data_IF_332047955112
#
_entry.id   IF_332047955112
#
_cell.length_a   1.000
_cell.length_b   1.000
_cell.length_c   1.000
_cell.angle_alpha   90.00
_cell.angle_beta   90.00
_cell.angle_gamma   90.00
#
_symmetry.space_group_name_H-M   'P 1'
#
loop_
_entity.id
_entity.type
_entity.pdbx_description
1 polymer ?
#
# COMPACT_ATOMS: atom_id res chain seq x y z
N UNK A 1 -32.14 -36.24 0.45
CA UNK A 1 -30.58 -36.46 0.31
C UNK A 1 -29.63 -35.17 1.46
N UNK A 2 -29.14 -35.15 2.31
CA UNK A 2 -28.64 -34.36 3.21
C UNK A 2 -27.37 -33.79 2.67
N UNK A 3 -27.44 -32.28 2.25
CA UNK A 3 -27.13 -31.78 1.92
C UNK A 3 -25.72 -31.29 3.13
N UNK A 4 -24.91 -31.84 2.42
CA UNK A 4 -23.22 -31.73 3.59
C UNK A 4 -23.34 -30.12 3.74
N UNK A 5 -23.58 -29.90 4.92
CA UNK A 5 -23.04 -28.53 5.35
C UNK A 5 -21.78 -28.24 5.44
N UNK A 6 -21.31 -27.56 4.56
CA UNK A 6 -20.06 -26.61 4.45
C UNK A 6 -20.24 -25.96 5.73
N UNK A 7 -18.85 -26.39 6.25
CA UNK A 7 -18.61 -25.78 7.52
C UNK A 7 -18.38 -24.50 7.45
N UNK A 8 -19.08 -23.13 7.86
CA UNK A 8 -18.20 -21.91 7.07
C UNK A 8 -17.21 -21.74 8.03
N UNK A 9 -15.96 -21.12 6.83
CA UNK A 9 -14.61 -20.61 7.72
C UNK A 9 -14.79 -19.68 8.81
N UNK A 10 -13.74 -19.66 9.90
CA UNK A 10 -14.02 -18.47 10.83
C UNK A 10 -12.81 -17.53 10.01
N UNK A 11 -13.33 -16.24 10.22
CA UNK A 11 -12.27 -15.09 9.77
C UNK A 11 -11.34 -14.79 10.16
N UNK A 12 -10.16 -14.59 10.14
CA UNK A 12 -8.75 -14.51 10.42
C UNK A 12 -8.94 -12.91 11.50
N UNK A 13 -7.97 -13.12 12.62
CA UNK A 13 -7.84 -12.12 13.82
C UNK A 13 -7.80 -10.20 12.95
N UNK A 14 -7.23 -10.60 11.97
CA UNK A 14 -7.11 -9.41 10.93
C UNK A 14 -7.76 -8.94 10.09
N UNK A 15 -8.65 -9.93 9.56
CA UNK A 15 -10.01 -9.91 8.92
C UNK A 15 -11.17 -9.46 9.99
N UNK A 16 -11.16 -10.06 10.76
CA UNK A 16 -12.19 -9.06 11.86
C UNK A 16 -11.83 -7.93 12.48
N UNK A 17 -10.70 -7.17 12.14
CA UNK A 17 -10.72 -5.61 12.24
C UNK A 17 -10.88 -4.90 11.02
N UNK A 18 -10.33 -5.34 9.94
CA UNK A 18 -11.26 -4.50 8.65
C UNK A 18 -12.39 -4.79 8.70
N UNK A 19 -12.97 -5.47 9.11
CA UNK A 19 -14.79 -5.36 8.98
C UNK A 19 -15.22 -4.52 9.85
N UNK A 20 -14.62 -3.49 11.03
CA UNK A 20 -15.16 -2.70 11.89
C UNK A 20 -15.37 -1.28 10.72
N UNK A 21 -16.81 -0.91 11.20
CA UNK A 21 -16.61 0.11 10.99
C UNK A 21 -15.51 1.46 10.94
N UNK A 22 -15.19 1.31 12.16
CA UNK A 22 -14.05 2.47 12.54
C UNK A 22 -12.67 2.02 11.45
N UNK A 23 -12.81 0.95 10.95
CA UNK A 23 -11.31 0.88 10.19
C UNK A 23 -11.70 0.02 8.90
N UNK A 24 -12.87 0.00 8.11
CA UNK A 24 -13.23 -0.47 7.18
C UNK A 24 -12.15 -0.10 6.28
N UNK A 25 -11.90 -0.87 5.43
CA UNK A 25 -10.88 -0.76 4.53
C UNK A 25 -11.13 -1.14 3.02
N UNK A 26 -10.87 -0.37 1.96
CA UNK A 26 -11.37 -1.30 1.17
C UNK A 26 -10.16 -0.28 -0.28
N UNK A 27 -9.48 -1.89 -0.72
CA UNK A 27 -8.14 -1.44 -1.64
C UNK A 27 -8.65 -1.07 -2.87
N UNK A 28 -8.43 -0.08 -3.29
CA UNK A 28 -8.65 0.22 -5.35
C UNK A 28 -7.38 0.03 -5.94
N UNK A 29 -7.36 -0.86 -7.10
CA UNK A 29 -6.26 -1.14 -8.23
C UNK A 29 -6.75 -1.06 -9.28
N UNK A 30 -6.30 0.36 -9.85
CA UNK A 30 -6.40 0.86 -10.48
C UNK A 30 -5.42 0.01 -11.87
N UNK A 31 -5.89 -0.42 -12.75
CA UNK A 31 -5.19 -0.95 -14.28
C UNK A 31 -5.57 -0.41 -15.67
N UNK A 32 -4.45 0.36 -15.74
CA UNK A 32 -4.98 1.34 -17.18
C UNK A 32 -4.56 -0.10 -18.46
N UNK A 33 -5.14 -0.14 -19.50
CA UNK A 33 -4.91 -0.72 -20.41
C UNK A 33 -4.72 0.21 -22.02
N UNK A 34 -4.02 -0.72 -22.96
CA UNK A 34 -3.66 0.39 -24.73
C UNK A 34 -4.84 0.74 -24.92
N UNK A 35 -5.99 -0.26 -24.93
CA UNK A 35 -7.15 0.03 -25.89
C UNK A 35 -8.08 -0.38 -25.47
N UNK A 36 -9.44 -0.26 -26.71
CA UNK A 36 -10.59 -0.31 -25.83
C UNK A 36 -11.03 -1.53 -25.26
N UNK A 37 -11.52 -1.61 -24.44
CA UNK A 37 -11.45 -2.80 -23.31
C UNK A 37 -13.19 -3.35 -23.98
N UNK A 38 -12.55 -4.89 -24.05
CA UNK A 38 -13.50 -6.37 -24.21
C UNK A 38 -14.08 -6.59 -23.24
N UNK A 39 -14.95 -6.00 -22.45
CA UNK A 39 -15.55 -6.26 -21.47
C UNK A 39 -15.98 -7.75 -21.36
N UNK A 40 -16.68 -8.27 -22.33
CA UNK A 40 -17.21 -9.88 -21.93
C UNK A 40 -15.51 -10.63 -22.21
N UNK A 41 -14.63 -10.04 -22.66
CA UNK A 41 -13.25 -11.26 -22.46
C UNK A 41 -13.02 -10.86 -21.01
N UNK A 42 -12.78 -9.35 -20.33
CA UNK A 42 -12.50 -9.15 -19.34
C UNK A 42 -13.69 -10.27 -18.24
N UNK A 43 -15.17 -10.29 -18.32
CA UNK A 43 -15.73 -11.36 -17.60
C UNK A 43 -15.68 -13.02 -18.07
N UNK A 44 -15.03 -12.87 -18.69
CA UNK A 44 -14.84 -14.58 -18.77
C UNK A 44 -13.20 -14.92 -18.36
N UNK A 45 -12.59 -14.13 -17.88
CA UNK A 45 -11.44 -13.77 -17.94
C UNK A 45 -11.11 -13.82 -16.05
N UNK A 46 -12.28 -12.96 -15.64
CA UNK A 46 -12.35 -13.06 -13.89
C UNK A 46 -13.12 -14.63 -13.64
N UNK A 47 -14.27 -15.09 -14.48
CA UNK A 47 -14.58 -15.89 -14.21
C UNK A 47 -13.77 -17.22 -14.16
N UNK A 48 -13.07 -17.78 -15.20
CA UNK A 48 -11.79 -18.61 -15.06
C UNK A 48 -10.95 -18.86 -14.58
N UNK A 49 -10.91 -17.14 -13.83
CA UNK A 49 -9.80 -17.06 -12.72
C UNK A 49 -9.76 -17.75 -11.23
N UNK A 50 -8.21 -17.87 -10.83
CA UNK A 50 -8.10 -18.22 -9.64
C UNK A 50 -8.74 -17.52 -8.68
N UNK A 51 -9.29 -16.16 -8.90
CA UNK A 51 -9.73 -15.24 -7.76
C UNK A 51 -11.14 -15.45 -7.93
N UNK A 52 -11.83 -16.04 -8.43
CA UNK A 52 -12.96 -16.51 -8.33
C UNK A 52 -12.70 -17.89 -7.39
N UNK A 53 -12.11 -18.61 -7.95
CA UNK A 53 -11.82 -20.05 -7.14
C UNK A 53 -11.32 -19.83 -5.90
N UNK A 54 -10.74 -19.03 -5.45
CA UNK A 54 -9.65 -18.75 -4.26
C UNK A 54 -11.27 -19.03 -3.11
N UNK A 55 -11.34 -19.66 -2.04
CA UNK A 55 -12.39 -19.99 -0.85
C UNK A 55 -12.82 -18.25 -0.33
N UNK A 56 -12.20 -17.37 -0.29
CA UNK A 56 -12.50 -16.24 0.07
C UNK A 56 -13.19 -15.20 -0.78
N UNK A 57 -12.88 -14.86 -2.30
CA UNK A 57 -13.62 -14.27 -3.52
C UNK A 57 -14.78 -15.20 -3.66
N UNK A 58 -15.24 -16.11 -3.01
CA UNK A 58 -16.06 -17.12 -3.45
C UNK A 58 -16.82 -17.53 -1.63
N UNK A 59 -16.56 -16.24 -1.13
CA UNK A 59 -17.47 -16.79 0.51
C UNK A 59 -18.31 -15.00 0.64
N UNK A 60 -19.52 -15.31 1.40
CA UNK A 60 -20.12 -13.99 1.89
C UNK A 60 -19.48 -13.92 3.50
N UNK A 61 -19.83 -12.83 3.92
CA UNK A 61 -19.47 -12.67 5.10
C UNK A 61 -21.09 -12.67 5.73
N UNK A 62 -20.79 -13.53 7.03
CA UNK A 62 -22.17 -13.91 7.54
C UNK A 62 -21.68 -13.92 9.31
N UNK A 63 -22.81 -13.87 9.99
CA UNK A 63 -22.87 -14.23 11.15
C UNK A 63 -23.10 -15.20 11.70
N UNK A 64 -22.89 -16.00 12.60
CA UNK A 64 -23.67 -17.33 13.01
C UNK A 64 -24.86 -16.82 14.07
N UNK A 65 -25.40 -18.11 14.45
CA UNK A 65 -26.25 -17.73 15.66
C UNK A 65 -25.91 -17.24 16.87
N UNK A 66 -24.63 -17.35 17.14
CA UNK A 66 -23.85 -16.78 18.25
C UNK A 66 -22.82 -15.63 18.07
N UNK A 67 -23.85 -14.91 17.16
CA UNK A 67 -22.97 -13.49 16.23
C UNK A 67 -21.31 -13.75 15.64
N UNK A 68 -20.35 -14.72 16.03
CA UNK A 68 -19.57 -15.27 15.00
C UNK A 68 -19.26 -14.83 13.90
N UNK A 69 -18.16 -14.11 13.34
CA UNK A 69 -18.01 -13.89 11.89
C UNK A 69 -17.60 -15.26 11.75
N UNK A 70 -17.86 -15.38 9.97
CA UNK A 70 -17.32 -16.69 8.98
C UNK A 70 -17.60 -16.55 7.74
N UNK A 71 -16.84 -16.65 7.08
CA UNK A 71 -17.18 -17.16 5.50
C UNK A 71 -17.89 -18.02 5.18
N UNK A 72 -18.74 -17.88 4.34
CA UNK A 72 -20.05 -18.92 4.14
C UNK A 72 -19.75 -18.97 2.00
N UNK A 73 -19.14 -19.94 1.70
CA UNK A 73 -19.08 -20.38 0.75
C UNK A 73 -20.46 -20.33 -0.11
N UNK A 74 -20.45 -19.71 -1.37
CA UNK A 74 -21.20 -19.56 -2.48
C UNK A 74 -20.76 -19.52 -3.58
N UNK A 75 -21.94 -20.26 -5.04
CA UNK A 75 -21.60 -19.81 -6.20
C UNK A 75 -21.70 -18.37 -6.42
N UNK A 76 -20.78 -17.63 -7.30
CA UNK A 76 -20.20 -16.32 -6.99
C UNK A 76 -20.87 -15.61 -8.81
N UNK A 77 -22.19 -15.00 -8.71
CA UNK A 77 -22.15 -14.05 -9.59
C UNK A 77 -21.75 -12.97 -10.13
N UNK A 78 -20.83 -13.42 -11.54
CA UNK A 78 -19.84 -12.49 -11.76
C UNK A 78 -20.40 -11.04 -12.46
N UNK A 79 -21.87 -11.16 -13.04
CA UNK A 79 -22.59 -9.85 -13.60
C UNK A 79 -22.58 -8.87 -12.18
N UNK A 80 -22.94 -9.63 -11.51
CA UNK A 80 -23.35 -8.92 -9.89
C UNK A 80 -22.12 -7.84 -9.72
N UNK A 81 -20.76 -8.41 -10.00
CA UNK A 81 -19.45 -7.61 -9.16
C UNK A 81 -19.09 -6.85 -10.13
N UNK A 82 -19.49 -7.16 -11.51
CA UNK A 82 -18.94 -6.73 -12.64
C UNK A 82 -19.71 -4.83 -12.92
N UNK A 83 -19.41 -3.44 -12.68
CA UNK A 83 -19.92 -2.55 -13.16
C UNK A 83 -19.28 -1.80 -14.14
N UNK A 84 -20.33 -1.39 -15.50
CA UNK A 84 -19.77 -1.01 -16.64
C UNK A 84 -20.02 0.28 -16.61
N UNK A 85 -19.02 1.31 -17.17
CA UNK A 85 -19.28 3.03 -17.23
C UNK A 85 -18.96 3.23 -18.46
N UNK A 86 -19.63 3.20 -19.61
CA UNK A 86 -19.75 3.47 -20.84
C UNK A 86 -19.19 4.84 -21.25
N UNK A 87 -19.77 5.88 -20.30
CA UNK A 87 -18.71 7.03 -20.89
C UNK A 87 -18.13 7.61 -20.26
N UNK A 88 -17.18 8.93 -20.18
CA UNK A 88 -16.37 9.42 -19.31
C UNK A 88 -16.85 9.60 -17.76
N UNK A 89 -16.14 9.61 -16.86
CA UNK A 89 -16.67 9.72 -15.46
C UNK A 89 -16.33 10.98 -15.11
N UNK A 90 -17.18 11.84 -14.56
CA UNK A 90 -16.83 13.32 -14.21
C UNK A 90 -16.75 13.52 -13.32
N UNK A 91 -15.28 14.08 -12.73
CA UNK A 91 -15.00 14.79 -11.39
C UNK A 91 -15.71 15.51 -10.94
N UNK A 92 -15.70 16.56 -10.00
CA UNK A 92 -15.80 17.78 -9.31
C UNK A 92 -15.37 19.08 -9.99
N UNK A 93 -14.24 18.71 -10.98
CA UNK A 93 -13.55 19.77 -11.85
C UNK A 93 -14.09 20.26 -12.99
N UNK A 94 -13.56 21.70 -12.73
CA UNK A 94 -14.15 22.63 -14.38
C UNK A 94 -13.80 21.66 -15.77
N UNK A 95 -14.43 21.42 -16.78
CA UNK A 95 -14.26 20.88 -18.17
C UNK A 95 -13.02 21.53 -18.88
N UNK A 96 -12.62 22.30 -18.24
CA UNK A 96 -11.69 22.98 -19.90
C UNK A 96 -10.03 22.63 -19.91
N UNK A 97 -9.42 22.15 -18.56
CA UNK A 97 -8.52 21.68 -18.29
C UNK A 97 -8.15 20.57 -17.59
N UNK A 98 -9.01 19.42 -17.51
CA UNK A 98 -8.73 18.20 -16.96
C UNK A 98 -8.54 17.13 -17.49
N UNK A 99 -7.39 16.29 -17.22
CA UNK A 99 -7.02 15.37 -18.05
C UNK A 99 -7.61 14.02 -17.73
N UNK A 100 -7.59 13.11 -18.57
CA UNK A 100 -8.09 11.56 -18.48
C UNK A 100 -7.78 11.01 -17.15
N UNK A 101 -6.62 11.51 -16.83
CA UNK A 101 -5.54 10.64 -15.46
C UNK A 101 -6.73 11.16 -13.91
N UNK A 102 -6.60 12.93 -14.40
CA UNK A 102 -7.13 13.62 -13.19
C UNK A 102 -9.17 13.22 -13.17
N UNK A 103 -9.77 13.00 -14.02
CA UNK A 103 -10.98 12.13 -13.88
C UNK A 103 -11.22 10.50 -13.54
N UNK A 104 -9.89 9.97 -13.51
CA UNK A 104 -9.87 8.46 -13.15
C UNK A 104 -9.54 8.91 -11.66
N UNK A 105 -8.78 9.66 -11.60
CA UNK A 105 -8.35 9.97 -9.92
C UNK A 105 -9.22 10.58 -9.06
N UNK A 106 -10.30 11.50 -9.62
CA UNK A 106 -11.55 11.95 -8.92
C UNK A 106 -12.56 10.99 -8.57
N UNK A 107 -13.11 10.28 -9.74
CA UNK A 107 -13.50 9.02 -9.38
C UNK A 107 -13.10 8.15 -8.04
N UNK A 108 -11.56 7.78 -8.18
CA UNK A 108 -11.27 6.72 -6.94
C UNK A 108 -11.33 6.99 -6.02
N UNK A 109 -10.93 8.52 -5.67
CA UNK A 109 -11.37 9.40 -4.69
C UNK A 109 -13.05 9.62 -4.30
N UNK A 110 -14.02 9.59 -5.17
CA UNK A 110 -15.02 9.50 -4.53
C UNK A 110 -15.56 8.19 -3.95
N UNK A 111 -14.84 6.68 -4.66
CA UNK A 111 -14.92 5.70 -4.43
C UNK A 111 -14.34 5.42 -3.01
N UNK A 112 -13.08 6.27 -2.42
CA UNK A 112 -12.53 5.90 -1.05
C UNK A 112 -13.58 6.34 -0.07
N UNK A 113 -14.32 7.59 -0.12
CA UNK A 113 -14.91 7.68 0.87
C UNK A 113 -16.69 7.52 1.26
N UNK A 114 -17.32 7.45 -0.20
CA UNK A 114 -18.44 7.21 -0.32
C UNK A 114 -19.72 5.82 -0.54
N UNK A 115 -18.79 4.68 -0.99
CA UNK A 115 -18.60 3.70 -1.47
C UNK A 115 -18.34 2.23 -1.03
N UNK A 116 -19.10 1.73 0.37
CA UNK A 116 -18.88 0.42 0.61
C UNK A 116 -19.48 -0.49 -0.11
N UNK A 117 -18.72 -1.50 -0.14
CA UNK A 117 -18.93 -2.97 -0.38
C UNK A 117 -20.50 -3.52 -0.08
N UNK A 118 -20.99 -3.74 -0.54
CA UNK A 118 -21.72 -4.92 -0.48
C UNK A 118 -21.96 -5.68 0.49
N UNK A 119 -22.20 -6.38 1.28
CA UNK A 119 -22.40 -7.54 2.45
C UNK A 119 -23.42 -8.65 1.47
N UNK A 120 -23.93 -8.36 0.21
CA UNK A 120 -24.93 -9.43 0.19
C UNK A 120 -24.21 -10.76 -1.46
N UNK A 121 -22.89 -9.86 -1.40
CA UNK A 121 -21.71 -10.47 -2.13
C UNK A 121 -20.57 -10.60 -1.63
N UNK A 122 -19.67 -11.10 -2.16
CA UNK A 122 -18.76 -11.63 -2.00
C UNK A 122 -17.95 -9.93 -2.28
N UNK A 123 -16.81 -9.65 -0.85
CA UNK A 123 -16.43 -8.30 -0.85
C UNK A 123 -15.69 -8.02 -1.78
N UNK A 124 -15.70 -7.70 -3.06
CA UNK A 124 -14.99 -7.31 -4.59
C UNK A 124 -16.02 -6.98 -5.63
N UNK A 125 -15.44 -5.99 -6.17
CA UNK A 125 -16.22 -5.51 -7.45
C UNK A 125 -15.23 -5.29 -8.38
N UNK A 126 -15.59 -5.17 -9.46
CA UNK A 126 -14.58 -4.78 -10.85
C UNK A 126 -15.30 -3.64 -11.80
N UNK A 127 -14.80 -2.33 -12.11
CA UNK A 127 -15.30 -1.04 -12.24
C UNK A 127 -14.68 -1.10 -14.09
N UNK A 128 -15.58 -1.19 -14.87
CA UNK A 128 -14.94 -1.15 -16.17
C UNK A 128 -15.38 0.31 -16.43
N UNK A 129 -13.96 0.99 -16.90
CA UNK A 129 -14.19 2.58 -17.15
C UNK A 129 -13.59 2.62 -18.80
N UNK A 130 -14.86 2.18 -19.68
CA UNK A 130 -14.36 2.22 -20.96
C UNK A 130 -13.81 3.13 -21.68
N UNK A 131 -14.24 4.62 -21.44
CA UNK A 131 -13.67 6.03 -21.75
C UNK A 131 -12.38 6.23 -21.88
N UNK A 132 -11.98 5.49 -20.71
CA UNK A 132 -10.82 5.73 -19.90
C UNK A 132 -9.65 4.88 -20.05
N UNK A 133 -10.16 3.36 -20.92
CA UNK A 133 -9.41 2.43 -20.99
C UNK A 133 -8.42 2.15 -19.76
N UNK A 134 -9.60 1.59 -18.57
CA UNK A 134 -8.79 0.93 -17.25
C UNK A 134 -9.99 0.34 -16.76
N UNK A 135 -9.38 -0.56 -15.49
CA UNK A 135 -10.17 -1.02 -14.91
C UNK A 135 -9.81 -1.13 -13.59
N UNK A 136 -11.27 -0.62 -12.57
CA UNK A 136 -10.55 -0.84 -10.86
C UNK A 136 -11.18 -2.25 -10.28
N UNK A 137 -10.53 -2.58 -9.82
CA UNK A 137 -10.52 -3.60 -8.93
C UNK A 137 -10.76 -3.14 -7.61
N UNK A 138 -11.84 -3.77 -7.10
CA UNK A 138 -12.11 -3.41 -5.43
C UNK A 138 -12.21 -3.71 -5.01
N UNK A 139 -11.69 -4.54 -3.31
CA UNK A 139 -11.26 -5.55 -2.88
C UNK A 139 -11.26 -4.72 -0.86
N UNK A 140 -11.87 -5.66 -0.67
CA UNK A 140 -12.28 -5.57 1.25
C UNK A 140 -11.07 -6.21 1.53
N UNK A 141 -10.38 -4.93 2.36
CA UNK A 141 -8.69 -5.72 2.89
C UNK A 141 -8.93 -6.76 3.81
N UNK A 142 -10.08 -6.96 4.20
CA UNK A 142 -9.95 -8.61 5.05
C UNK A 142 -10.19 -9.89 4.45
N UNK A 143 -10.14 -9.88 3.04
CA UNK A 143 -9.73 -10.81 1.85
C UNK A 143 -8.23 -10.83 2.10
N UNK A 144 -7.37 -10.22 1.83
CA UNK A 144 -6.04 -10.36 2.09
C UNK A 144 -5.33 -9.07 2.03
N UNK A 145 -4.25 -8.67 2.34
CA UNK A 145 -2.99 -8.03 1.86
C UNK A 145 -2.53 -7.88 0.31
N UNK A 146 -1.79 -6.61 0.56
CA UNK A 146 -1.06 -5.96 -0.76
C UNK A 146 -0.32 -6.83 -1.75
N UNK A 147 0.50 -7.74 -0.70
CA UNK A 147 1.26 -9.31 -1.15
C UNK A 147 0.41 -10.25 -1.60
N UNK A 148 -0.76 -10.64 -1.22
CA UNK A 148 -1.61 -11.55 -1.26
C UNK A 148 -2.63 -11.12 -2.56
N UNK A 149 -3.26 -10.14 -2.34
CA UNK A 149 -4.03 -9.50 -3.85
C UNK A 149 -3.14 -9.18 -5.35
N UNK A 150 -1.61 -8.79 -5.00
CA UNK A 150 -0.98 -8.39 -6.20
C UNK A 150 -0.95 -10.05 -6.55
N UNK A 151 -0.45 -11.03 -5.86
CA UNK A 151 -0.10 -12.32 -6.31
C UNK A 151 -1.53 -13.13 -6.99
N UNK A 152 -2.53 -13.16 -6.22
CA UNK A 152 -3.88 -13.34 -7.13
C UNK A 152 -4.23 -12.37 -8.52
N UNK A 153 -4.21 -11.09 -8.49
CA UNK A 153 -4.66 -10.55 -9.90
C UNK A 153 -3.06 -10.62 -10.52
N UNK A 154 -2.15 -11.10 -10.63
CA UNK A 154 -1.05 -11.60 -11.51
C UNK A 154 -1.39 -13.52 -12.25
N UNK A 155 -2.52 -13.89 -11.37
CA UNK A 155 -2.73 -15.04 -12.05
C UNK A 155 -3.67 -15.46 -13.42
N UNK A 156 -4.58 -13.89 -13.23
CA UNK A 156 -5.57 -13.41 -14.31
C UNK A 156 -4.36 -12.92 -15.43
N UNK A 157 -3.28 -12.70 -15.00
CA UNK A 157 -2.41 -11.79 -16.32
C UNK A 157 -1.34 -12.63 -16.86
N UNK A 158 -0.88 -12.58 -18.19
CA UNK A 158 -0.12 -13.31 -18.51
C UNK A 158 0.89 -12.18 -19.29
N UNK A 159 2.41 -12.48 -19.88
CA UNK A 159 3.41 -11.94 -20.17
C UNK A 159 3.14 -11.76 -21.34
N UNK A 160 3.34 -10.14 -21.66
CA UNK A 160 3.31 -9.68 -22.93
C UNK A 160 4.42 -10.13 -24.33
N UNK A 161 5.15 -10.73 -23.67
CA UNK A 161 6.52 -11.08 -24.36
C UNK A 161 6.24 -12.89 -24.78
N UNK A 162 5.95 -13.68 -24.22
CA UNK A 162 5.35 -14.92 -23.92
C UNK A 162 4.04 -15.42 -23.28
N UNK A 163 2.61 -15.34 -23.90
CA UNK A 163 1.59 -15.57 -23.04
C UNK A 163 1.39 -16.64 -22.32
N UNK A 164 2.07 -17.88 -22.65
CA UNK A 164 2.11 -19.42 -22.39
C UNK A 164 2.30 -19.31 -20.47
N UNK A 165 3.72 -17.90 -20.50
CA UNK A 165 4.00 -18.10 -18.84
C UNK A 165 3.40 -17.33 -18.13
N UNK A 166 3.35 -17.56 -16.82
CA UNK A 166 2.81 -16.67 -15.60
C UNK A 166 3.94 -15.46 -15.10
N UNK A 167 3.35 -14.43 -14.76
CA UNK A 167 4.28 -13.22 -14.45
C UNK A 167 5.25 -13.50 -13.08
N UNK A 168 6.00 -12.86 -13.01
CA UNK A 168 7.40 -13.66 -11.63
C UNK A 168 6.83 -12.04 -10.99
N UNK A 169 6.72 -12.75 -9.89
CA UNK A 169 7.13 -11.37 -8.39
C UNK A 169 8.32 -11.90 -8.15
N UNK A 170 9.11 -10.47 -8.44
CA UNK A 170 10.39 -10.35 -7.82
C UNK A 170 10.36 -10.22 -6.79
N UNK A 171 10.62 -11.38 -5.55
CA UNK A 171 10.68 -11.16 -4.28
C UNK A 171 12.64 -10.10 -4.30
N UNK A 172 12.55 -9.14 -2.98
CA UNK A 172 13.81 -9.05 -3.28
C UNK A 172 14.50 -10.28 -2.58
N UNK A 173 15.98 -10.35 -3.19
CA UNK A 173 16.62 -11.81 -3.31
C UNK A 173 17.12 -11.75 -1.83
N UNK A 174 17.47 -12.63 -1.02
CA UNK A 174 17.95 -13.02 0.22
C UNK A 174 19.26 -12.05 0.06
N UNK A 175 19.13 -10.74 0.81
CA UNK A 175 20.12 -10.21 0.42
C UNK A 175 21.54 -10.89 1.57
N UNK A 176 22.48 -10.90 1.06
CA UNK A 176 23.90 -12.12 1.47
C UNK A 176 23.38 -12.23 2.89
N UNK A 177 22.90 -13.35 3.13
CA UNK A 177 23.37 -13.61 4.46
C UNK A 177 23.87 -14.73 4.38
N UNK A 178 25.45 -14.67 4.44
CA UNK A 178 26.60 -15.32 5.41
C UNK A 178 27.72 -14.56 4.88
N UNK A 179 28.48 -13.91 6.00
CA UNK A 179 29.62 -13.81 6.01
C UNK A 179 29.48 -13.63 7.74
N UNK A 180 30.55 -14.95 8.06
CA UNK A 180 30.21 -15.92 9.19
C UNK A 180 30.74 -14.73 10.92
N UNK A 181 29.88 -14.42 11.60
CA UNK A 181 29.27 -13.90 11.90
C UNK A 181 30.76 -13.97 13.77
N UNK A 182 31.64 -12.71 13.46
CA UNK A 182 32.74 -12.78 14.71
C UNK A 182 31.51 -13.08 15.87
N UNK A 183 31.71 -13.74 16.74
CA UNK A 183 30.73 -14.06 18.04
C UNK A 183 30.50 -12.93 18.46
N UNK A 184 31.63 -11.81 19.13
CA UNK A 184 31.10 -10.82 19.53
C UNK A 184 30.98 -9.50 19.03
N UNK A 185 30.84 -9.64 17.55
CA UNK A 185 29.92 -8.63 16.57
C UNK A 185 28.27 -9.25 16.74
N UNK A 186 28.13 -10.25 16.97
CA UNK A 186 27.11 -11.27 17.25
C UNK A 186 26.60 -10.85 18.34
N UNK A 187 26.52 -10.60 19.43
CA UNK A 187 26.16 -10.25 20.67
C UNK A 187 26.34 -8.87 20.66
N UNK A 188 26.82 -7.79 20.30
CA UNK A 188 26.81 -6.51 20.27
C UNK A 188 25.40 -6.14 19.34
N UNK A 189 25.14 -7.08 17.89
CA UNK A 189 24.46 -6.87 17.29
C UNK A 189 22.83 -7.34 18.03
N UNK A 190 22.60 -8.29 19.05
CA UNK A 190 21.91 -8.65 19.39
C UNK A 190 21.53 -7.49 20.93
N UNK A 191 22.52 -6.91 21.37
CA UNK A 191 21.51 -6.21 22.43
C UNK A 191 21.17 -5.01 21.64
N UNK A 192 21.98 -4.17 20.61
CA UNK A 192 21.80 -3.56 19.73
C UNK A 192 19.85 -3.65 19.46
N UNK A 193 19.69 -4.94 18.61
CA UNK A 193 18.18 -5.10 18.25
C UNK A 193 17.26 -4.94 19.84
N UNK A 194 17.59 -5.67 20.76
CA UNK A 194 17.03 -5.69 21.77
C UNK A 194 16.58 -4.55 22.12
N UNK A 195 17.86 -3.32 22.32
CA UNK A 195 17.85 -2.04 22.67
C UNK A 195 16.69 -1.17 21.69
N UNK A 196 16.85 -1.07 20.50
CA UNK A 196 15.66 -0.39 19.70
C UNK A 196 15.15 -1.19 19.31
N UNK A 197 14.49 -2.34 19.90
CA UNK A 197 12.87 -3.20 19.69
C UNK A 197 12.02 -2.61 20.85
N UNK A 198 12.88 -2.32 22.45
CA UNK A 198 12.91 -1.69 23.01
C UNK A 198 11.91 -0.47 23.41
N UNK A 199 12.95 0.46 22.68
CA UNK A 199 12.81 1.51 22.10
C UNK A 199 11.43 1.84 21.42
N UNK A 200 11.04 1.57 20.18
CA UNK A 200 10.00 1.12 19.67
C UNK A 200 8.92 0.95 20.15
N UNK A 201 9.09 -0.30 20.59
CA UNK A 201 8.16 -0.62 21.18
C UNK A 201 7.23 0.03 22.35
N UNK A 202 8.21 0.65 23.06
CA UNK A 202 7.84 2.16 23.79
C UNK A 202 7.00 3.25 23.05
N UNK A 203 7.80 3.89 22.00
CA UNK A 203 6.99 5.02 21.14
C UNK A 203 5.94 4.17 20.75
N UNK A 204 5.47 3.23 20.77
CA UNK A 204 4.47 2.48 19.88
C UNK A 204 3.40 2.77 20.92
N UNK A 205 3.65 2.05 21.83
CA UNK A 205 2.64 2.20 22.82
C UNK A 205 2.03 3.58 23.67
N UNK A 206 3.35 4.76 23.50
CA UNK A 206 3.27 5.84 24.13
C UNK A 206 2.48 6.82 23.06
N UNK A 207 2.31 6.67 21.82
CA UNK A 207 1.67 6.82 20.51
C UNK A 207 0.06 6.34 20.85
N UNK A 208 0.30 5.56 20.90
CA UNK A 208 -1.25 4.39 21.32
C UNK A 208 -2.01 4.73 22.71
N UNK A 209 -1.50 5.62 23.19
CA UNK A 209 -2.04 6.45 24.58
C UNK A 209 -1.95 7.90 24.79
N UNK A 210 -0.70 8.56 24.39
CA UNK A 210 -0.91 10.10 24.10
C UNK A 210 0.21 10.98 23.65
N UNK A 211 0.97 9.92 23.14
CA UNK A 211 1.88 10.74 22.08
C UNK A 211 1.71 11.58 20.88
N UNK A 212 1.54 12.75 20.75
CA UNK A 212 1.15 12.97 19.23
C UNK A 212 2.33 13.65 18.41
N UNK A 213 2.18 14.08 17.11
CA UNK A 213 2.96 14.89 16.70
C UNK A 213 2.24 15.93 16.88
N UNK A 214 3.53 17.10 16.62
CA UNK A 214 2.81 18.41 16.73
C UNK A 214 2.65 18.80 15.45
N UNK A 215 1.34 19.62 15.44
CA UNK A 215 0.41 19.25 14.12
C UNK A 215 1.36 20.99 13.46
N UNK A 216 0.58 19.87 12.15
CA UNK A 216 1.15 20.72 11.17
C UNK A 216 0.11 20.70 10.27
N UNK A 217 0.36 21.71 8.55
CA UNK A 217 -0.60 21.67 7.81
C UNK A 217 -1.05 20.27 6.97
N UNK A 218 -0.14 19.20 7.33
CA UNK A 218 -0.91 18.11 7.10
C UNK A 218 -0.98 17.36 7.86
N UNK A 219 -1.43 17.74 9.14
CA UNK A 219 -2.26 16.84 10.52
C UNK A 219 -3.81 16.62 9.90
N UNK A 220 -3.92 15.54 9.88
CA UNK A 220 -5.73 15.09 9.56
C UNK A 220 -6.12 15.33 11.07
N UNK A 221 -6.87 14.21 11.81
CA UNK A 221 -7.27 13.88 12.97
C UNK A 221 -8.79 13.30 13.14
N UNK A 222 -9.43 13.02 13.76
CA UNK A 222 -10.64 11.94 14.07
C UNK A 222 -12.18 12.36 13.06
N UNK A 223 -12.27 11.55 11.97
CA UNK A 223 -13.28 12.18 11.23
C UNK A 223 -12.56 12.32 10.35
N UNK A 224 -11.66 12.72 10.10
CA UNK A 224 -10.72 13.19 8.64
C UNK A 224 -11.34 12.14 7.31
N UNK A 225 -11.22 11.02 8.07
CA UNK A 225 -11.44 9.59 6.65
C UNK A 225 -13.23 9.78 5.95
N UNK A 226 -13.65 10.35 6.80
CA UNK A 226 -14.71 10.78 5.95
C UNK A 226 -15.32 12.24 5.27
N UNK A 227 -13.96 12.75 5.48
CA UNK A 227 -14.30 14.33 4.76
C UNK A 227 -13.41 13.76 2.73
N UNK A 228 -13.87 14.52 1.89
CA UNK A 228 -14.33 14.33 0.61
C UNK A 228 -12.58 14.44 0.38
N UNK A 229 -12.12 13.54 -0.49
CA UNK A 229 -10.38 13.39 -0.63
C UNK A 229 -10.26 13.52 -2.87
N UNK A 230 -8.68 14.09 -2.42
CA UNK A 230 -8.65 14.44 -4.10
C UNK A 230 -7.28 12.71 -4.22
N UNK A 231 -7.12 12.75 -5.42
CA UNK A 231 -5.98 11.89 -5.61
C UNK A 231 -4.98 12.56 -6.48
N UNK A 232 -3.61 12.61 -6.66
CA UNK A 232 -2.53 12.89 -7.21
C UNK A 232 -1.50 11.88 -7.43
N UNK A 233 -1.19 11.36 -8.61
CA UNK A 233 -0.29 10.36 -8.74
C UNK A 233 1.43 11.25 -9.05
N UNK A 234 2.24 11.08 -8.58
CA UNK A 234 3.70 10.86 -8.76
C UNK A 234 4.35 10.41 -9.42
N UNK A 235 4.64 10.60 -10.93
CA UNK A 235 5.52 9.44 -11.62
C UNK A 235 7.03 9.30 -11.42
N UNK A 236 7.21 8.11 -10.87
CA UNK A 236 8.77 8.14 -10.85
C UNK A 236 9.15 7.13 -11.45
N UNK A 237 10.23 7.26 -12.21
CA UNK A 237 11.14 6.23 -13.12
C UNK A 237 11.97 5.57 -11.70
N UNK A 238 11.35 4.09 -11.96
CA UNK A 238 12.89 3.05 -11.11
C UNK A 238 14.17 2.85 -11.44
N UNK A 239 14.50 3.17 -13.07
CA UNK A 239 15.83 3.53 -13.13
C UNK A 239 16.17 4.72 -12.41
N UNK A 240 16.01 5.98 -12.17
CA UNK A 240 15.93 7.06 -11.50
C UNK A 240 16.67 6.84 -10.25
N UNK A 241 15.94 5.85 -9.15
CA UNK A 241 16.00 5.35 -8.29
C UNK A 241 17.04 4.24 -8.12
N UNK A 242 16.97 3.59 -9.02
CA UNK A 242 18.23 2.92 -8.85
C UNK A 242 19.51 3.32 -9.41
N UNK A 243 19.54 4.46 -9.83
CA UNK A 243 20.58 5.48 -9.78
C UNK A 243 21.08 6.20 -8.44
N UNK A 244 19.94 6.69 -8.04
CA UNK A 244 20.14 7.31 -6.61
C UNK A 244 20.46 6.46 -5.90
N UNK A 245 19.75 5.11 -5.48
CA UNK A 245 20.17 4.31 -4.68
C UNK A 245 21.88 3.61 -4.92
N UNK A 246 22.47 3.88 -5.60
CA UNK A 246 24.00 3.27 -6.17
C UNK A 246 24.97 4.28 -5.65
N UNK A 247 24.73 5.42 -5.08
CA UNK A 247 24.93 6.69 -4.32
C UNK A 247 25.49 6.14 -3.34
N UNK A 248 24.90 5.09 -2.63
CA UNK A 248 25.10 5.07 -1.20
C UNK A 248 25.23 3.44 -1.31
N UNK A 249 26.33 3.07 -0.39
CA UNK A 249 26.58 1.60 -0.45
C UNK A 249 25.18 1.32 0.95
N UNK A 250 24.91 0.11 -0.13
CA UNK A 250 23.95 -0.65 0.65
C UNK A 250 22.68 -0.48 0.60
N UNK A 251 22.38 0.87 0.13
CA UNK A 251 20.86 1.03 -0.05
C UNK A 251 20.18 0.62 -0.78
N UNK A 252 18.75 0.53 -0.65
CA UNK A 252 17.61 0.11 -1.33
C UNK A 252 16.60 0.66 -1.92
N UNK A 253 15.85 0.14 -3.09
CA UNK A 253 14.49 1.47 -3.19
C UNK A 253 13.79 1.67 -2.44
N UNK A 254 13.47 0.98 -1.31
CA UNK A 254 12.87 1.54 0.22
C UNK A 254 13.71 2.86 0.60
N UNK A 255 14.87 2.62 1.24
CA UNK A 255 15.41 3.59 1.20
C UNK A 255 15.39 5.04 0.70
N UNK A 256 15.46 5.04 -0.93
CA UNK A 256 14.81 6.07 -1.90
C UNK A 256 13.78 6.57 -1.56
N UNK A 257 12.65 5.64 -1.50
CA UNK A 257 11.39 6.30 -1.42
C UNK A 257 11.19 6.83 -0.36
N UNK A 258 11.69 6.51 0.81
CA UNK A 258 11.61 6.92 2.33
C UNK A 258 12.41 8.55 1.97
N UNK A 259 13.46 8.46 1.40
CA UNK A 259 14.24 9.96 1.28
C UNK A 259 13.78 11.12 0.39
N UNK A 260 12.81 10.34 -0.89
CA UNK A 260 11.96 11.15 -1.40
C UNK A 260 10.80 11.65 -0.59
N UNK A 261 10.15 10.69 -0.19
CA UNK A 261 9.03 11.14 0.63
C UNK A 261 9.07 12.84 1.37
N UNK A 262 10.46 11.81 2.39
CA UNK A 262 10.95 12.97 3.33
C UNK A 262 11.49 14.51 2.65
N UNK A 263 12.15 14.91 1.53
CA UNK A 263 12.42 15.94 0.49
C UNK A 263 11.20 16.00 0.42
N UNK A 264 10.25 15.51 -0.12
CA UNK A 264 9.38 16.40 -1.43
C UNK A 264 8.13 16.97 0.11
N UNK A 265 7.83 16.02 1.17
CA UNK A 265 7.46 16.40 2.00
C UNK A 265 7.88 18.21 2.44
N UNK A 266 8.91 18.23 3.02
CA UNK A 266 9.85 19.23 3.15
C UNK A 266 9.70 20.27 2.18
N UNK A 267 9.69 20.44 0.96
CA UNK A 267 9.57 21.06 0.06
C UNK A 267 7.96 21.54 -0.12
N UNK A 268 6.74 20.93 0.10
CA UNK A 268 6.01 21.26 0.29
C UNK A 268 5.46 22.07 1.49
N UNK A 269 5.72 21.54 2.32
CA UNK A 269 5.75 22.13 4.07
C UNK A 269 6.38 23.64 3.79
N UNK A 270 7.10 23.67 3.14
CA UNK A 270 8.26 24.84 2.83
C UNK A 270 7.50 25.87 2.38
N UNK A 271 6.23 25.09 0.98
CA UNK A 271 5.73 26.24 -0.08
C UNK A 271 4.43 26.47 1.24
N UNK A 272 3.70 26.20 1.51
CA UNK A 272 2.63 25.97 2.28
C UNK A 272 2.00 26.31 3.42
N UNK A 273 3.34 26.36 4.34
CA UNK A 273 3.13 26.48 5.75
C UNK A 273 3.29 27.74 6.13
N UNK A 274 1.92 28.83 6.72
CA UNK A 274 1.90 30.46 6.99
C UNK A 274 2.92 30.81 7.90
N UNK A 275 3.92 29.28 8.58
CA UNK A 275 5.21 30.24 9.52
C UNK A 275 6.19 29.42 9.00
N UNK A 276 7.37 29.43 8.77
CA UNK A 276 8.72 28.29 8.84
C UNK A 276 8.33 28.03 9.68
N UNK A 277 8.35 26.61 9.58
CA UNK A 277 8.61 25.04 10.25
C UNK A 277 10.46 25.29 11.24
N UNK A 278 10.55 24.72 12.21
CA UNK A 278 11.85 24.58 12.69
C UNK A 278 12.70 23.93 12.40
N UNK A 279 13.81 23.57 11.82
CA UNK A 279 14.79 22.69 11.32
C UNK A 279 14.63 21.69 12.26
N UNK A 280 14.66 19.93 11.57
CA UNK A 280 14.27 19.07 12.28
C UNK A 280 13.21 18.95 13.17
N UNK A 281 11.67 19.54 12.49
CA UNK A 281 10.73 19.28 12.91
C UNK A 281 10.17 17.95 12.52
N UNK A 282 9.76 16.96 13.68
CA UNK A 282 9.64 15.87 13.40
C UNK A 282 7.76 15.37 12.80
N UNK A 283 7.59 14.78 11.72
CA UNK A 283 6.75 14.25 11.10
C UNK A 283 6.91 12.71 11.33
N UNK A 284 5.14 11.71 11.46
CA UNK A 284 5.76 10.42 11.69
C UNK A 284 4.61 9.97 10.83
N UNK A 285 5.51 8.73 10.02
CA UNK A 285 4.85 8.06 9.23
C UNK A 285 4.66 6.94 9.46
N UNK A 286 3.23 5.72 9.14
CA UNK A 286 2.71 4.64 9.83
C UNK A 286 3.09 3.87 8.15
N UNK A 287 4.23 2.92 8.38
CA UNK A 287 4.40 1.95 7.44
C UNK A 287 3.65 0.78 8.06
N UNK A 288 3.14 0.02 6.69
CA UNK A 288 2.80 -1.30 6.84
C UNK A 288 3.77 -2.23 5.95
N UNK A 289 4.26 -2.87 6.68
CA UNK A 289 5.29 -4.05 6.50
C UNK A 289 4.68 -5.17 6.13
N UNK A 290 4.69 -6.04 5.00
CA UNK A 290 4.92 -7.84 5.12
C UNK A 290 5.71 -8.10 5.91
N UNK A 291 5.51 -9.25 6.98
CA UNK A 291 5.72 -10.04 7.71
C UNK A 291 6.41 -12.10 7.03
N UNK A 292 5.72 -11.76 5.84
CA UNK A 292 6.30 -13.09 5.26
C UNK A 292 7.71 -13.50 5.05
N UNK A 293 8.43 -14.49 5.53
CA UNK A 293 8.96 -15.19 5.02
C UNK A 293 9.15 -15.44 3.46
N UNK A 294 9.23 -14.58 2.62
CA UNK A 294 9.38 -14.76 0.76
C UNK A 294 11.11 -15.73 0.77
N UNK A 295 10.99 -16.50 0.66
CA UNK A 295 11.89 -17.22 -0.27
C UNK A 295 11.93 -16.85 -1.42
N UNK A 296 12.81 -16.64 -2.47
CA UNK A 296 13.12 -16.15 -3.66
C UNK A 296 11.81 -16.55 -4.45
N UNK A 297 11.80 -16.45 -5.99
CA UNK A 297 10.82 -16.77 -6.37
C UNK A 297 9.69 -17.54 -6.29
N UNK A 298 8.52 -16.81 -6.03
CA UNK A 298 7.25 -17.63 -5.60
C UNK A 298 6.54 -18.08 -6.67
N UNK A 299 6.39 -19.30 -7.14
CA UNK A 299 5.54 -19.94 -8.04
C UNK A 299 4.21 -19.58 -7.73
N UNK A 300 3.88 -18.65 -8.36
CA UNK A 300 2.13 -17.94 -8.36
C UNK A 300 0.77 -19.59 -7.56
N UNK A 301 1.36 -20.21 -8.54
CA UNK A 301 0.81 -21.89 -8.24
C UNK A 301 1.00 -22.50 -6.86
N UNK A 302 2.29 -22.94 -6.43
CA UNK A 302 2.13 -22.79 -5.35
C UNK A 302 1.34 -21.75 -4.42
N UNK A 303 1.45 -20.71 -4.11
CA UNK A 303 0.60 -19.87 -2.91
C UNK A 303 -0.68 -20.41 -3.51
N UNK A 304 -1.28 -20.84 -4.54
CA UNK A 304 -2.81 -21.38 -4.97
C UNK A 304 -2.88 -22.59 -4.47
N UNK A 305 -2.13 -23.58 -4.58
CA UNK A 305 -2.08 -25.12 -4.19
C UNK A 305 -2.52 -25.05 -2.48
N UNK A 306 -1.78 -24.38 -1.53
CA UNK A 306 -1.94 -24.54 -0.46
C UNK A 306 -3.08 -24.28 0.24
N UNK A 307 -3.78 -25.42 0.58
CA UNK A 307 -5.08 -25.16 1.37
C UNK A 307 -4.74 -25.02 3.13
N UNK A 308 -3.27 -24.38 3.37
CA UNK A 308 -2.83 -23.77 4.40
C UNK A 308 -2.87 -22.55 4.67
N UNK A 309 -3.67 -22.02 5.13
CA UNK A 309 -3.97 -20.63 5.45
C UNK A 309 -2.54 -20.23 6.54
N UNK A 310 -1.85 -20.55 6.43
CA UNK A 310 -0.39 -19.60 6.74
C UNK A 310 0.21 -19.09 5.69
N UNK A 311 -0.40 -19.12 4.56
CA UNK A 311 0.22 -18.20 3.52
C UNK A 311 -0.29 -17.22 2.93
N UNK A 312 -1.93 -16.96 3.09
CA UNK A 312 -2.97 -16.08 2.13
C UNK A 312 -3.33 -15.34 3.61
N UNK A 313 -3.81 -14.02 3.68
CA UNK A 313 -4.39 -13.21 4.47
C UNK A 313 -3.62 -12.10 4.99
N UNK A 314 -4.06 -11.25 5.71
CA UNK A 314 -3.09 -10.24 6.39
C UNK A 314 -2.41 -10.90 7.36
N UNK A 315 -0.95 -10.14 6.67
CA UNK A 315 0.49 -10.80 7.61
C UNK A 315 1.19 -9.61 7.99
N UNK A 316 1.01 -8.49 8.11
CA UNK A 316 1.04 -7.42 8.08
C UNK A 316 2.09 -6.64 9.70
N UNK A 317 2.83 -6.09 9.57
CA UNK A 317 3.45 -5.54 10.58
C UNK A 317 3.29 -3.69 10.34
N UNK A 318 2.80 -3.05 11.79
CA UNK A 318 3.16 -1.53 11.95
C UNK A 318 4.66 -1.25 11.90
N UNK A 319 5.35 -0.15 10.89
CA UNK A 319 6.27 0.71 11.80
C UNK A 319 6.12 1.84 11.44
N UNK A 320 6.72 2.36 12.77
CA UNK A 320 6.69 4.05 12.91
C UNK A 320 7.99 4.68 12.13
N UNK A 321 7.66 5.65 10.95
CA UNK A 321 8.61 6.52 10.17
C UNK A 321 9.05 7.51 10.51
N UNK A 322 9.87 8.30 11.29
CA UNK A 322 10.24 9.46 11.77
C UNK A 322 10.53 9.84 10.70
N UNK A 323 10.24 10.92 10.51
CA UNK A 323 11.01 11.93 9.10
C UNK A 323 10.79 13.54 9.78
N UNK A 324 11.94 14.13 9.43
CA UNK A 324 12.58 15.40 9.76
C UNK A 324 12.50 16.43 8.60
N UNK A 325 11.66 17.51 9.15
CA UNK A 325 11.69 18.52 8.07
C UNK A 325 13.25 19.29 7.91
N UNK A 326 13.26 19.68 7.09
CA UNK A 326 14.70 19.89 6.43
C UNK A 326 13.84 21.26 5.83
N UNK A 327 14.78 22.24 6.11
CA UNK A 327 14.71 24.03 5.37
C UNK A 327 15.29 23.86 3.99
N UNK A 328 16.33 22.68 3.69
CA UNK A 328 17.22 22.85 2.21
C UNK A 328 18.22 22.94 2.77
N UNK A 329 19.10 22.03 2.70
CA UNK A 329 20.73 21.91 2.46
C UNK A 329 21.30 21.78 1.26
N UNK A 330 22.33 22.25 1.04
CA UNK A 330 23.24 22.40 -0.53
C UNK A 330 23.25 20.71 -0.91
N UNK A 331 22.68 19.93 -0.01
CA UNK A 331 23.47 18.03 -0.60
C UNK A 331 21.80 17.48 -0.40
N UNK A 332 21.41 17.56 -1.91
CA UNK A 332 20.34 16.30 -1.95
C UNK A 332 20.17 14.94 -1.44
N UNK A 333 21.29 14.43 -1.35
CA UNK A 333 21.84 12.90 -0.83
C UNK A 333 21.44 13.01 0.23
N UNK A 334 21.39 14.05 1.50
CA UNK A 334 21.44 13.76 2.63
C UNK A 334 20.39 12.99 3.22
N UNK A 335 19.17 12.98 2.59
CA UNK A 335 17.83 12.96 2.79
C UNK A 335 17.79 11.74 3.09
N UNK A 336 19.06 11.06 1.94
CA UNK A 336 18.94 9.49 1.09
C UNK A 336 19.83 9.11 2.71
N UNK A 337 21.03 9.72 3.10
CA UNK A 337 21.73 8.96 4.20
C UNK A 337 20.77 8.75 5.39
N UNK A 338 20.04 10.06 5.96
CA UNK A 338 18.77 9.94 7.01
C UNK A 338 18.18 8.92 6.97
N UNK A 339 17.32 8.60 5.71
CA UNK A 339 16.11 7.52 5.70
C UNK A 339 17.01 6.36 5.98
N UNK A 340 18.19 6.22 4.54
CA UNK A 340 18.84 4.57 5.10
C UNK A 340 19.19 4.50 6.81
N UNK A 341 19.83 5.29 7.50
CA UNK A 341 20.03 5.34 9.01
C UNK A 341 19.18 4.88 9.65
N UNK A 342 17.86 5.18 9.38
CA UNK A 342 16.42 5.23 9.97
C UNK A 342 15.85 3.57 9.68
N UNK A 343 15.98 3.06 8.49
CA UNK A 343 15.46 2.19 7.93
C UNK A 343 16.01 0.97 8.30
N UNK A 344 17.38 1.21 8.39
CA UNK A 344 18.58 -0.07 8.96
C UNK A 344 18.45 -0.33 10.63
N UNK A 345 17.97 0.78 11.00
CA UNK A 345 17.67 0.54 12.63
C UNK A 345 16.51 -0.08 13.06
N UNK A 346 15.38 0.42 11.69
CA UNK A 346 14.22 -0.16 11.78
C UNK A 346 13.82 -1.70 11.35
N UNK A 347 14.89 -2.07 10.66
CA UNK A 347 15.52 -3.60 9.86
C UNK A 347 15.57 -4.52 11.05
N UNK A 348 16.41 -3.62 12.03
CA UNK A 348 17.55 -4.53 12.77
C UNK A 348 16.50 -4.47 14.31
N UNK A 349 15.53 -4.09 14.27
CA UNK A 349 14.95 -3.70 15.51
C UNK A 349 13.42 -4.77 15.02
N UNK A 350 12.69 -5.57 16.16
CA UNK A 350 11.32 -6.51 16.09
C UNK A 350 9.69 -5.77 16.33
N UNK A 351 10.13 -4.29 15.73
CA UNK A 351 8.98 -3.30 15.63
C UNK A 351 7.94 -3.84 15.31
N UNK A 352 7.88 -4.00 13.61
CA UNK A 352 6.84 -4.97 13.14
C UNK A 352 6.31 -6.19 13.38
N UNK A 353 7.24 -7.05 13.98
CA UNK A 353 6.96 -8.49 14.64
C UNK A 353 6.14 -8.10 15.61
N UNK A 354 6.12 -7.19 16.73
CA UNK A 354 5.69 -6.86 18.03
C UNK A 354 4.19 -6.27 17.89
N UNK A 355 4.44 -5.25 17.06
CA UNK A 355 2.88 -4.70 16.66
C UNK A 355 2.18 -5.73 16.18
N UNK A 356 2.84 -6.57 15.02
CA UNK A 356 1.70 -7.65 14.54
C UNK A 356 1.37 -9.03 16.06
N UNK A 357 2.00 -9.05 16.65
CA UNK A 357 1.81 -9.88 17.59
C UNK A 357 1.16 -9.67 18.76
N UNK A 358 1.24 -8.15 19.10
CA UNK A 358 0.35 -7.65 20.35
C UNK A 358 -1.00 -7.29 19.22
N UNK A 359 -1.11 -6.76 18.18
CA UNK A 359 -2.33 -6.75 17.76
C UNK A 359 -3.06 -7.94 17.91
N UNK A 360 -2.80 -9.44 17.30
CA UNK A 360 -3.22 -10.79 17.32
C UNK A 360 -3.81 -11.07 19.42
N UNK A 361 -2.72 -10.64 20.21
CA UNK A 361 -2.99 -10.81 21.51
C UNK A 361 -3.87 -9.76 21.76
N UNK A 362 -4.16 -8.62 21.45
CA UNK A 362 -5.29 -7.53 22.22
C UNK A 362 -6.79 -7.85 21.12
N UNK A 363 -6.55 -8.37 20.10
CA UNK A 363 -7.37 -9.22 19.40
C UNK A 363 -8.49 -10.25 20.24
N UNK A 364 -7.43 -11.30 20.50
CA UNK A 364 -7.53 -12.81 21.29
C UNK A 364 -8.24 -12.20 22.80
N UNK A 365 -7.75 -11.36 23.38
CA UNK A 365 -8.17 -11.21 24.77
C UNK A 365 -9.20 -10.21 25.12
N UNK A 366 -8.99 -9.16 24.21
CA UNK A 366 -10.36 -7.97 24.13
C UNK A 366 -11.02 -7.56 23.14
N UNK A 367 -11.06 -8.43 22.01
CA UNK A 367 -11.52 -8.38 20.88
C UNK A 367 -11.63 -7.01 19.96
N UNK A 368 -12.18 -7.53 18.83
CA UNK A 368 -11.53 -6.60 17.68
C UNK A 368 -11.94 -5.11 17.75
N UNK A 369 -12.71 -4.54 18.87
CA UNK A 369 -13.05 -3.68 18.72
C UNK A 369 -12.06 -2.63 19.50
N UNK A 370 -11.35 -3.50 20.54
CA UNK A 370 -10.58 -2.55 21.55
C UNK A 370 -8.92 -2.40 20.50
N UNK A 371 -8.71 -3.86 19.66
CA UNK A 371 -7.95 -3.69 18.90
C UNK A 371 -8.22 -2.49 17.82
N UNK A 372 -8.76 -2.36 17.10
CA UNK A 372 -9.21 -1.36 16.15
C UNK A 372 -9.12 0.13 16.90
N UNK A 373 -9.65 0.17 18.06
CA UNK A 373 -9.44 1.64 18.44
C UNK A 373 -7.96 2.01 19.20
N UNK A 374 -7.27 0.76 19.79
CA UNK A 374 -5.42 1.38 19.33
C UNK A 374 -4.84 1.99 18.62
N UNK A 375 -5.67 0.81 17.28
CA UNK A 375 -4.27 1.38 16.22
C UNK A 375 -5.17 2.79 15.86
N UNK A 376 -6.62 2.67 15.91
CA UNK A 376 -6.94 4.07 15.47
C UNK A 376 -6.61 5.35 16.10
N UNK A 377 -6.01 4.96 17.30
CA UNK A 377 -5.42 6.00 17.93
C UNK A 377 -3.74 6.00 17.60
N UNK A 378 -3.12 5.30 17.64
CA UNK A 378 -1.64 5.14 16.18
C UNK A 378 -2.27 5.96 15.72
N UNK A 379 -2.62 6.16 14.25
CA UNK A 379 -3.43 6.59 13.34
C UNK A 379 -3.36 8.03 13.82
N UNK A 380 -4.24 8.55 14.47
CA UNK A 380 -4.46 9.89 14.86
C UNK A 380 -3.31 10.10 15.82
N UNK A 381 -2.56 9.82 16.17
CA UNK A 381 -1.45 10.56 16.51
C UNK A 381 -0.38 10.63 15.95
N UNK A 382 -0.19 9.93 14.78
CA UNK A 382 0.68 10.32 13.49
C UNK A 382 0.31 11.13 12.59
N UNK A 383 1.06 11.33 11.41
CA UNK A 383 0.67 12.36 10.40
C UNK A 383 0.34 11.94 9.06
N UNK A 384 0.42 10.60 8.50
CA UNK A 384 0.63 10.03 7.21
C UNK A 384 0.64 8.56 7.45
N UNK A 385 0.41 8.02 6.42
CA UNK A 385 0.20 6.11 6.18
C UNK A 385 1.32 6.34 4.67
N UNK A 386 2.20 5.78 4.51
CA UNK A 386 2.65 5.18 3.65
C UNK A 386 3.15 3.92 3.40
N UNK A 387 2.40 3.12 1.94
CA UNK A 387 2.91 2.08 1.59
C UNK A 387 3.68 1.74 0.31
N UNK A 388 4.54 0.43 0.48
CA UNK A 388 5.21 0.09 -1.12
C UNK A 388 4.53 -1.14 -1.28
N UNK A 389 4.45 -1.66 -2.80
CA UNK A 389 4.15 -2.71 -3.28
C UNK A 389 4.91 -2.94 -4.11
N UNK A 390 5.81 -3.97 -4.72
CA UNK A 390 6.38 -4.31 -5.51
C UNK A 390 5.59 -5.12 -6.72
N UNK A 391 5.52 -4.41 -7.53
CA UNK A 391 4.96 -5.02 -8.82
C UNK A 391 5.66 -5.86 -9.59
N UNK A 392 5.35 -6.80 -11.01
CA UNK A 392 6.09 -7.09 -11.77
C UNK A 392 6.98 -6.20 -12.77
N UNK A 393 7.96 -6.01 -13.12
CA UNK A 393 9.17 -5.30 -14.23
C UNK A 393 8.62 -5.46 -15.45
N UNK A 394 7.95 -6.79 -15.65
CA UNK A 394 7.87 -7.27 -17.21
C UNK A 394 6.13 -6.70 -17.47
N UNK A 395 6.19 -6.14 -18.42
CA UNK A 395 4.93 -5.79 -19.40
C UNK A 395 3.96 -7.15 -19.10
N UNK A 396 2.80 -6.74 -18.74
CA UNK A 396 1.59 -7.42 -18.55
C UNK A 396 0.53 -7.91 -19.66
N UNK A 397 -0.29 -8.70 -19.68
CA UNK A 397 -1.33 -8.48 -20.53
C UNK A 397 -2.70 -9.24 -19.64
N UNK A 398 -4.17 -8.27 -19.89
CA UNK A 398 -4.87 -8.58 -18.87
C UNK A 398 -5.94 -9.33 -19.89
N UNK A 399 -6.67 -10.32 -20.41
CA UNK A 399 -7.89 -10.82 -21.60
C UNK A 399 -7.14 -10.30 -22.50
N UNK A 400 -5.63 -10.07 -23.35
CA UNK A 400 -5.22 -9.83 -24.34
C UNK A 400 -5.32 -8.34 -24.58
N UNK A 401 -5.09 -7.49 -23.67
CA UNK A 401 -4.90 -6.06 -23.37
C UNK A 401 -3.70 -5.52 -22.55
N UNK A 402 -2.71 -5.26 -23.25
CA UNK A 402 -1.24 -4.28 -22.70
C UNK A 402 -1.87 -3.58 -21.48
N UNK A 403 -1.37 -4.07 -20.38
CA UNK A 403 -1.42 -3.07 -19.42
C UNK A 403 -0.33 -1.83 -19.56
N UNK A 404 -0.66 -0.74 -18.92
CA UNK A 404 -0.07 0.29 -19.60
C UNK A 404 0.44 0.89 -17.93
N UNK A 405 -0.30 0.84 -17.01
CA UNK A 405 0.19 0.97 -15.44
C UNK A 405 -0.38 0.19 -14.68
N UNK A 406 0.04 0.31 -13.36
CA UNK A 406 -0.95 -0.40 -12.24
C UNK A 406 -0.39 0.78 -11.22
N UNK A 407 -1.99 1.00 -10.91
CA UNK A 407 -1.80 1.93 -9.29
C UNK A 407 -3.13 1.65 -8.31
N UNK A 408 -2.54 1.78 -7.01
CA UNK A 408 -3.11 1.15 -5.70
C UNK A 408 -3.45 2.59 -5.08
N UNK A 409 -4.87 2.45 -4.22
CA UNK A 409 -4.85 2.88 -2.95
C UNK A 409 -6.00 2.02 -2.33
N UNK A 410 -6.11 2.81 -0.80
CA UNK A 410 -7.03 2.25 -0.35
C UNK A 410 -8.08 3.59 0.46
N UNK A 411 -9.41 2.88 1.03
CA UNK A 411 -10.47 3.88 1.84
C UNK A 411 -9.59 4.67 2.72
N UNK A 412 -9.40 5.88 3.20
CA UNK A 412 -8.93 6.59 3.77
C UNK A 412 -8.98 5.42 5.94
N UNK A 413 -7.39 6.35 6.33
CA UNK A 413 -7.64 6.64 7.59
C UNK A 413 -7.63 7.56 7.89
N UNK A 414 -7.64 7.68 9.14
CA UNK A 414 -7.75 9.13 10.04
C UNK A 414 -6.58 10.09 9.46
N UNK A 415 -5.66 9.48 8.18
CA UNK A 415 -4.92 10.75 7.75
C UNK A 415 -5.45 11.58 6.76
N UNK A 416 -4.71 13.11 6.90
CA UNK A 416 -5.07 13.83 5.88
C UNK A 416 -4.06 13.28 4.11
N UNK A 417 -3.39 12.51 4.82
CA UNK A 417 -2.66 11.90 3.42
C UNK A 417 -2.22 10.34 3.77
N UNK A 418 -2.60 9.54 2.64
CA UNK A 418 -2.58 8.37 2.53
C UNK A 418 -1.87 7.95 1.20
N UNK A 419 -0.52 7.30 0.81
CA UNK A 419 1.11 7.16 -0.15
C UNK A 419 0.78 5.75 -0.35
N UNK A 420 0.29 5.42 -1.49
CA UNK A 420 0.68 3.86 -1.61
C UNK A 420 1.86 3.76 -3.23
N UNK A 421 3.01 3.22 -3.26
CA UNK A 421 3.93 3.10 -4.16
C UNK A 421 4.05 1.95 -4.25
N UNK A 422 3.24 1.82 -6.12
CA UNK A 422 3.52 0.37 -6.73
C UNK A 422 4.66 0.58 -7.88
N UNK A 423 5.37 -0.48 -8.25
CA UNK A 423 5.99 -0.13 -9.09
C UNK A 423 5.84 -1.26 -10.06
N UNK A 424 5.94 -0.98 -11.20
CA UNK A 424 5.51 -1.69 -12.71
C UNK A 424 5.81 -1.40 -13.94
N UNK A 425 6.72 -1.98 -14.67
CA UNK A 425 7.32 -2.12 -16.20
C UNK A 425 8.21 -1.04 -15.82
N UNK A 426 9.10 -0.76 -14.88
CA UNK A 426 10.14 0.31 -14.98
C UNK A 426 9.48 1.61 -14.58
N UNK A 427 8.64 1.65 -14.08
CA UNK A 427 7.75 2.73 -13.15
C UNK A 427 7.63 2.67 -12.21
N UNK A 428 7.24 3.48 -11.07
CA UNK A 428 7.33 3.63 -9.88
C UNK A 428 5.96 4.87 -9.12
N UNK A 429 5.01 4.23 -9.60
CA UNK A 429 4.20 5.64 -9.69
C UNK A 429 3.53 5.41 -7.77
N UNK A 430 3.91 6.89 -7.52
CA UNK A 430 2.90 7.00 -6.36
C UNK A 430 1.55 7.67 -5.93
N UNK A 431 0.40 7.12 -5.37
CA UNK A 431 -0.87 7.28 -5.72
C UNK A 431 -0.55 8.17 -4.12
N UNK A 432 -1.21 9.47 -4.38
CA UNK A 432 -1.05 10.27 -3.28
C UNK A 432 -3.14 10.40 -2.46
N UNK A 433 -3.64 10.36 -1.80
CA UNK A 433 -4.51 10.48 -1.36
C UNK A 433 -4.65 11.13 -0.67
N UNK A 434 -5.48 12.52 -0.55
CA UNK A 434 -5.50 13.85 0.19
C UNK A 434 -6.95 13.91 0.62
N UNK A 435 -7.19 14.66 1.89
CA UNK A 435 -7.94 15.21 2.35
C UNK A 435 -8.31 16.36 1.24
N UNK A 436 -9.50 16.93 1.02
CA UNK A 436 -9.44 18.43 0.11
C UNK A 436 -9.16 19.53 0.78
N UNK A 437 -9.58 19.70 1.73
CA UNK A 437 -10.07 20.42 2.99
C UNK A 437 -8.94 21.41 3.76
N UNK A 438 -7.60 19.93 3.45
CA UNK A 438 -6.20 19.66 4.35
C UNK A 438 -5.38 20.25 3.27
N UNK A 439 -5.37 19.22 1.90
CA UNK A 439 -3.92 19.46 0.96
C UNK A 439 -5.18 20.15 -0.43
N UNK A 440 -5.91 21.28 -0.80
CA UNK A 440 -6.27 21.21 -1.26
C UNK A 440 -5.45 20.85 -2.91
N UNK A 441 -4.29 21.07 -3.16
CA UNK A 441 -3.35 20.85 -3.96
C UNK A 441 -2.63 19.66 -4.41
N UNK A 442 -3.34 18.52 -4.21
CA UNK A 442 -1.86 16.92 -3.72
C UNK A 442 -0.97 16.86 -5.30
N UNK A 443 -1.75 17.63 -6.38
CA UNK A 443 -0.70 17.33 -7.91
C UNK A 443 0.79 18.33 -6.89
N UNK A 444 0.54 19.35 -6.60
CA UNK A 444 2.02 19.93 -6.03
C UNK A 444 2.66 19.27 -5.36
N UNK A 445 1.88 18.26 -4.38
CA UNK A 445 2.94 17.41 -3.24
C UNK A 445 3.85 16.25 -4.15
N UNK A 446 2.62 16.19 -5.18
CA UNK A 446 2.94 15.02 -6.35
C UNK A 446 4.33 15.54 -7.25
N UNK A 447 4.41 16.89 -7.55
CA UNK A 447 5.63 17.63 -8.32
C UNK A 447 7.01 17.37 -6.89
N UNK A 448 6.50 17.73 -5.92
CA UNK A 448 7.95 18.36 -4.93
C UNK A 448 8.52 16.71 -4.73
N UNK A 449 7.72 15.34 -4.85
CA UNK A 449 8.50 14.26 -5.01
C UNK A 449 8.91 14.21 -6.10
N UNK A 450 8.19 14.30 -7.14
CA UNK A 450 9.10 14.42 -8.30
C UNK A 450 10.65 15.21 -8.37
N UNK A 451 10.32 16.18 -8.08
CA UNK A 451 11.49 17.21 -8.12
C UNK A 451 12.44 16.30 -7.24
N UNK A 452 11.98 16.02 -6.03
CA UNK A 452 13.29 15.82 -5.19
C UNK A 452 13.99 14.57 -5.92
N UNK A 453 13.62 13.66 -6.44
CA UNK A 453 13.85 12.21 -7.05
C UNK A 453 14.89 12.68 -8.60
N UNK A 454 14.69 13.83 -8.76
CA UNK A 454 15.19 14.53 -10.19
C UNK A 454 16.75 15.39 -9.22
N UNK A 455 16.64 15.99 -8.42
CA UNK A 455 17.27 16.39 -7.44
C UNK A 455 18.89 15.60 -7.14
N UNK A 456 18.13 14.33 -6.18
CA UNK A 456 18.68 13.05 -5.90
C UNK A 456 19.55 12.38 -7.12
N UNK A 457 18.82 12.40 -8.24
CA UNK A 457 19.34 11.86 -9.33
C UNK A 457 20.60 12.41 -9.57
N UNK A 458 20.66 14.25 -10.42
CA UNK A 458 21.69 14.78 -10.42
C UNK A 458 22.86 14.62 -9.56
N UNK A 459 22.40 14.88 -8.33
CA UNK A 459 23.32 14.73 -7.14
C UNK A 459 24.30 13.42 -6.99
N UNK A 460 23.50 11.94 -7.33
CA UNK A 460 23.71 11.34 -7.31
C UNK A 460 25.09 11.03 -8.71
N UNK A 461 24.84 11.15 -10.15
CA UNK A 461 25.30 11.19 -11.10
C UNK A 461 26.17 12.03 -11.03
N UNK A 462 27.28 13.15 -10.62
CA UNK A 462 27.71 13.73 -10.22
C UNK A 462 28.46 13.26 -9.00
N UNK A 463 28.24 12.56 -7.70
CA UNK A 463 28.93 11.97 -6.59
C UNK A 463 30.01 10.68 -8.08
N UNK A 464 29.08 9.60 -8.41
CA UNK A 464 29.51 8.33 -8.86
C UNK A 464 30.44 8.51 -9.92
N UNK A 465 30.06 10.11 -10.78
CA UNK A 465 31.77 10.06 -11.92
C UNK A 465 30.86 9.69 -12.97
N UNK A 466 29.48 8.64 -13.54
CA UNK A 466 28.94 8.94 -15.05
C UNK A 466 28.13 9.69 -15.09
N UNK A 467 29.44 9.70 -16.41
CA UNK A 467 28.82 11.00 -17.59
C UNK A 467 27.55 10.43 -18.35
N UNK A 468 26.50 11.53 -18.77
CA UNK A 468 25.28 11.30 -18.93
C UNK A 468 25.28 10.31 -20.70
#
# INVERSE_FOLDING_TARGET
MGLSQETDEPLTPAGRMFLRPEFDQIIHCVIGLDREIDVEAIKLQVEKSAMVQHPRFSSLFVRDRHGRERWRKIQVDIDRHIIVHEGPVIGDSVPDEITDEDSVNDYIADLAVSSPLSTDKPLWEIHILKAHKCVVLRVHHSLGDGVSLMSLFLTCCRRDEDPSQLPTILTAGPGERSKALNPRKGLWKLAMAAWLTALYVMEFVMRSLFLKDKKTILTGGDGVELWPRKIATAKLILEDMKIVKKSIANSTINDVLMAVTSSGLSKYLKLRSPKALPEGHRITGVAFVNLRKQPGQLELSQLMKSKSGSRWGNKIGIVLMPFRYQVGGTDPLQSLRWAKAMVDKKKLSLESFFSHKFGLLVMSCFGPKVATSLIKRVVNNTTFTISNVVGPQEVLTLAGHKITYIRVNTSSLSHAITMHMVSYAGKADIQILAAKDIIPDPQVLARCFESSLQEMKKAAIDQIGISE
#
